data_IF_800822936167
#
_entry.id   IF_800822936167
#
_cell.length_a   1.000
_cell.length_b   1.000
_cell.length_c   1.000
_cell.angle_alpha   90.00
_cell.angle_beta   90.00
_cell.angle_gamma   90.00
#
_symmetry.space_group_name_H-M   'P 1'
#
loop_
_entity.id
_entity.type
_entity.pdbx_description
1 polymer ?
#
# COMPACT_ATOMS: atom_id res chain seq x y z
N UNK A 1 6.45 -14.70 -21.21
CA UNK A 1 7.15 -14.48 -20.05
C UNK A 1 6.48 -13.70 -19.43
N UNK A 2 5.74 -12.79 -19.79
CA UNK A 2 4.33 -12.02 -19.63
C UNK A 2 3.24 -12.86 -18.21
N UNK A 3 3.26 -13.88 -18.76
CA UNK A 3 2.38 -14.83 -18.12
C UNK A 3 3.13 -15.76 -17.04
N UNK A 4 4.01 -15.74 -16.54
CA UNK A 4 5.29 -15.77 -15.50
C UNK A 4 5.00 -15.43 -14.37
N UNK A 5 5.06 -14.23 -14.53
CA UNK A 5 4.55 -12.93 -13.39
C UNK A 5 3.34 -12.70 -12.77
N UNK A 6 2.29 -13.10 -13.37
CA UNK A 6 0.79 -13.41 -12.96
C UNK A 6 0.86 -14.59 -11.41
N UNK A 7 1.91 -15.17 -11.23
CA UNK A 7 1.66 -16.31 -9.81
C UNK A 7 2.01 -14.85 -8.53
N UNK A 8 2.86 -13.96 -8.76
CA UNK A 8 3.10 -13.11 -7.88
C UNK A 8 1.88 -12.16 -7.66
N UNK A 9 1.18 -11.95 -8.38
CA UNK A 9 0.01 -10.80 -8.56
C UNK A 9 -0.93 -11.51 -7.30
N UNK A 10 -1.17 -10.57 -6.05
CA UNK A 10 -2.03 -10.39 -4.89
C UNK A 10 -3.14 -10.43 -4.96
N UNK A 11 -3.56 -10.10 -6.80
CA UNK A 11 -4.93 -10.24 -7.39
C UNK A 11 -5.15 -11.29 -8.14
N UNK A 12 -4.28 -12.25 -8.57
CA UNK A 12 -4.80 -13.53 -9.04
C UNK A 12 -4.66 -14.24 -8.05
N UNK A 13 -4.08 -13.98 -7.34
CA UNK A 13 -4.06 -14.76 -5.69
C UNK A 13 -5.05 -15.07 -5.26
N UNK A 14 -6.23 -14.17 -5.18
CA UNK A 14 -7.21 -13.71 -4.47
C UNK A 14 -7.19 -12.99 -3.27
N UNK A 15 -5.93 -12.52 -2.75
CA UNK A 15 -5.38 -12.18 -1.69
C UNK A 15 -6.55 -10.89 -1.28
N UNK A 16 -7.41 -10.50 -2.20
CA UNK A 16 -7.98 -9.31 -2.05
C UNK A 16 -9.87 -9.49 -1.63
N UNK A 17 -10.06 -10.86 -1.90
CA UNK A 17 -11.29 -11.47 -1.59
C UNK A 17 -11.59 -11.70 -0.18
N UNK A 18 -12.55 -11.27 0.01
CA UNK A 18 -13.25 -11.38 1.27
C UNK A 18 -12.79 -12.36 2.87
N UNK A 19 -11.30 -12.01 2.94
CA UNK A 19 -11.45 -12.68 4.67
C UNK A 19 -12.23 -11.96 5.81
N UNK A 20 -12.75 -12.87 6.47
CA UNK A 20 -13.88 -12.59 7.65
C UNK A 20 -12.32 -11.82 8.65
N UNK A 21 -11.57 -12.50 8.94
CA UNK A 21 -10.38 -11.26 9.60
C UNK A 21 -9.57 -11.05 9.11
N UNK A 22 -9.58 -9.22 8.58
CA UNK A 22 -8.66 -8.26 8.27
C UNK A 22 -8.04 -7.82 8.84
N UNK A 23 -6.31 -7.99 8.95
CA UNK A 23 -5.64 -7.64 9.35
C UNK A 23 -5.44 -5.92 9.33
N UNK A 24 -4.98 -5.07 9.85
CA UNK A 24 -4.77 -3.86 9.69
C UNK A 24 -3.80 -3.54 8.92
N UNK A 25 -4.06 -2.77 7.89
CA UNK A 25 -2.55 -2.47 6.91
C UNK A 25 -2.43 -0.98 6.75
N UNK A 26 -1.13 -0.54 6.48
CA UNK A 26 -0.87 0.83 6.16
C UNK A 26 -0.06 0.63 4.34
N UNK A 27 -0.86 1.36 3.59
CA UNK A 27 -0.04 0.91 2.03
C UNK A 27 0.52 2.92 2.16
N UNK A 28 2.00 2.90 1.71
CA UNK A 28 2.30 4.57 1.21
C UNK A 28 3.26 3.85 0.22
N UNK A 29 2.62 4.98 -1.06
CA UNK A 29 3.43 4.83 -1.91
C UNK A 29 3.92 6.43 -2.86
N UNK A 30 4.69 6.75 -3.46
CA UNK A 30 4.56 7.91 -4.33
C UNK A 30 3.96 7.92 -5.61
N UNK A 31 3.10 9.12 -5.97
CA UNK A 31 2.57 9.16 -7.15
C UNK A 31 3.35 8.91 -8.50
N UNK A 32 3.98 9.05 -8.40
CA UNK A 32 4.90 9.03 -9.60
C UNK A 32 5.60 7.67 -10.06
N UNK A 33 5.46 6.50 -8.99
CA UNK A 33 6.45 5.53 -8.93
C UNK A 33 6.16 4.92 -10.63
N UNK A 34 7.19 4.46 -11.01
CA UNK A 34 7.59 3.83 -12.59
C UNK A 34 6.93 2.28 -12.12
N UNK A 35 7.23 2.02 -11.34
CA UNK A 35 6.97 0.29 -10.89
C UNK A 35 5.98 0.08 -10.26
N UNK A 36 5.55 0.85 -9.07
CA UNK A 36 3.87 0.46 -8.91
C UNK A 36 3.26 1.57 -8.84
N UNK A 37 2.72 1.53 -10.48
CA UNK A 37 1.66 2.31 -10.91
C UNK A 37 0.69 3.00 -9.77
N UNK A 38 0.00 3.85 -9.78
CA UNK A 38 -1.44 4.53 -8.76
C UNK A 38 -2.32 3.73 -8.53
N UNK A 39 -2.83 3.45 -9.53
CA UNK A 39 -3.89 2.19 -9.85
C UNK A 39 -3.83 0.68 -8.52
N UNK A 40 -2.38 0.55 -8.78
CA UNK A 40 -1.93 -0.87 -8.14
C UNK A 40 -1.81 -0.35 -6.59
N UNK A 41 -1.77 0.87 -6.33
CA UNK A 41 -1.69 1.58 -5.03
C UNK A 41 -3.28 1.85 -4.48
N UNK A 42 -4.07 1.94 -5.53
CA UNK A 42 -5.46 2.80 -4.91
C UNK A 42 -6.16 1.68 -4.37
N UNK A 43 -6.17 0.49 -5.35
CA UNK A 43 -6.62 -0.71 -5.32
C UNK A 43 -6.87 -0.95 -3.75
N UNK A 44 -6.08 -1.03 -2.66
CA UNK A 44 -5.72 -1.15 -1.39
C UNK A 44 -7.36 -0.32 -0.70
N UNK A 45 -7.73 0.33 -1.16
CA UNK A 45 -8.90 1.62 -0.39
C UNK A 45 -10.05 0.62 -0.49
N UNK A 46 -10.81 -0.09 -1.24
CA UNK A 46 -11.67 -1.23 -0.99
C UNK A 46 -11.26 -2.14 -0.38
N UNK A 47 -10.03 -2.84 0.23
CA UNK A 47 -9.42 -3.68 1.46
C UNK A 47 -10.25 -2.75 2.94
N UNK A 48 -11.00 -3.46 3.56
CA UNK A 48 -11.07 -2.95 5.08
C UNK A 48 -10.37 -2.70 5.88
N UNK A 49 -10.10 -1.76 6.94
CA UNK A 49 -8.97 -1.47 7.75
C UNK A 49 -7.58 -1.49 7.27
N UNK A 50 -7.88 -0.74 6.06
CA UNK A 50 -6.42 0.03 5.33
C UNK A 50 -6.56 1.08 5.23
N UNK A 51 -5.55 1.55 5.65
CA UNK A 51 -4.44 3.31 5.36
C UNK A 51 -4.41 3.30 3.89
N UNK A 52 -4.49 4.02 3.20
CA UNK A 52 -3.85 4.04 1.67
C UNK A 52 -3.31 5.59 1.56
N UNK A 53 -2.08 6.11 1.36
CA UNK A 53 -1.28 7.00 0.82
C UNK A 53 -0.54 6.65 -0.21
N UNK A 54 -1.13 8.11 -1.22
CA UNK A 54 -0.34 8.45 -2.50
C UNK A 54 0.44 9.69 -2.28
N UNK A 55 1.92 9.51 -2.28
CA UNK A 55 2.15 10.80 -1.98
C UNK A 55 2.86 11.42 -2.91
N UNK A 56 2.07 12.76 -3.28
CA UNK A 56 2.39 13.86 -3.97
C UNK A 56 3.93 13.79 -4.60
N UNK A 57 4.31 14.25 -5.73
CA UNK A 57 5.50 14.71 -6.10
C UNK A 57 6.74 13.90 -6.31
N UNK A 58 6.75 12.34 -5.96
CA UNK A 58 7.77 11.48 -5.79
C UNK A 58 7.43 10.00 -5.87
N UNK A 59 8.44 9.01 -6.77
CA UNK A 59 8.85 7.96 -6.86
C UNK A 59 8.53 7.03 -6.16
N UNK A 60 8.97 6.10 -6.79
CA UNK A 60 9.19 4.60 -5.64
C UNK A 60 9.57 4.62 -4.16
N UNK A 61 8.44 4.28 -3.74
CA UNK A 61 8.33 4.12 -2.12
C UNK A 61 8.31 5.81 -1.31
N UNK A 62 7.99 6.77 -1.96
CA UNK A 62 7.91 8.19 -1.30
C UNK A 62 9.39 8.13 -1.29
N UNK A 63 10.70 7.65 -1.27
CA UNK A 63 11.62 7.92 -0.39
C UNK A 63 12.29 9.46 -0.45
N UNK A 64 12.03 10.41 -1.78
CA UNK A 64 12.85 11.87 -1.62
C UNK A 64 11.63 12.42 -0.74
N UNK A 65 10.81 11.83 0.24
CA UNK A 65 9.76 12.51 1.32
C UNK A 65 9.90 11.42 2.72
N UNK A 66 10.77 10.84 2.89
CA UNK A 66 10.93 10.45 3.75
C UNK A 66 10.57 11.35 4.89
N UNK A 67 11.09 12.62 5.69
CA UNK A 67 10.53 13.61 6.71
C UNK A 67 8.95 13.79 6.76
N UNK A 68 8.48 13.20 5.68
CA UNK A 68 6.93 13.50 5.06
C UNK A 68 6.35 12.16 5.63
N UNK A 69 7.05 10.75 5.41
CA UNK A 69 6.72 9.58 5.41
C UNK A 69 6.60 9.05 6.55
N UNK A 70 7.89 8.99 7.35
CA UNK A 70 8.24 8.71 8.98
C UNK A 70 6.90 9.43 9.52
N UNK A 71 6.42 10.15 9.84
CA UNK A 71 5.58 11.18 10.85
C UNK A 71 4.27 9.45 10.39
N UNK A 72 3.74 9.40 9.41
CA UNK A 72 2.66 9.04 9.02
C UNK A 72 2.91 7.79 9.36
N UNK A 73 3.81 6.51 8.99
CA UNK A 73 4.11 5.40 9.75
C UNK A 73 3.95 5.29 11.16
N UNK A 74 5.44 6.00 11.99
CA UNK A 74 5.18 6.17 13.08
C UNK A 74 3.45 6.24 13.97
N UNK A 75 2.71 7.38 13.36
CA UNK A 75 1.33 7.39 14.09
C UNK A 75 0.69 6.36 13.74
N UNK A 76 0.36 5.56 12.80
CA UNK A 76 -0.08 4.19 12.33
C UNK A 76 0.60 3.59 13.09
N UNK A 77 1.08 3.16 13.04
CA UNK A 77 1.55 2.12 14.20
C UNK A 77 1.48 2.36 15.72
N UNK A 78 1.79 3.46 16.05
CA UNK A 78 1.24 3.55 17.97
C UNK A 78 -0.32 3.75 17.71
N UNK A 79 -0.64 3.71 16.92
CA UNK A 79 -2.58 3.62 17.32
C UNK A 79 -2.91 1.89 16.76
N UNK A 80 -2.55 1.14 15.93
CA UNK A 80 -2.06 -0.06 15.88
C UNK A 80 -1.85 -1.05 17.01
N UNK A 81 -1.01 -0.33 18.10
CA UNK A 81 -0.20 -0.89 19.01
C UNK A 81 -0.62 -1.20 20.15
N UNK A 82 -1.55 0.24 20.17
CA UNK A 82 -1.99 0.96 21.61
C UNK A 82 -3.33 0.65 21.87
N UNK A 83 -4.26 -0.02 21.23
CA UNK A 83 -5.29 -0.46 20.52
C UNK A 83 -5.45 -1.83 21.32
#
# INVERSE_FOLDING_TARGET
>A
MYQLFKIFSLREQGVFEKDEKVTPMLFINGSDDIHVLQAETLIFKVRPNTDVYLIPNTGHCATSKLPEVFPIIYKWLKDQMTS
#
